data_IF_054523800620
#
_entry.id   IF_054523800620
#
_cell.length_a   1.000
_cell.length_b   1.000
_cell.length_c   1.000
_cell.angle_alpha   90.00
_cell.angle_beta   90.00
_cell.angle_gamma   90.00
#
_symmetry.space_group_name_H-M   'P 1'
#
loop_
_entity.id
_entity.type
_entity.pdbx_description
1 polymer ?
#
# COMPACT_ATOMS: atom_id res chain seq x y z
N UNK A 1 4.80 -10.50 -3.19
CA UNK A 1 3.58 -9.67 -3.12
C UNK A 1 3.37 -9.48 -1.74
N UNK A 2 2.75 -8.44 -1.15
CA UNK A 2 2.23 -7.81 -0.27
C UNK A 2 1.16 -8.59 0.59
N UNK A 3 0.88 -8.90 1.74
CA UNK A 3 -0.34 -9.52 2.58
C UNK A 3 -0.76 -8.44 3.82
N UNK A 4 -2.42 -9.14 3.88
CA UNK A 4 -2.42 -7.83 4.99
C UNK A 4 -3.49 -9.04 5.90
N UNK A 5 -3.48 -9.47 7.09
CA UNK A 5 -3.89 -10.34 7.78
C UNK A 5 -5.34 -9.44 8.08
N UNK A 6 -6.37 -9.75 8.62
CA UNK A 6 -7.64 -9.34 9.41
C UNK A 6 -8.32 -10.75 10.11
N UNK A 7 -8.18 -10.35 11.24
CA UNK A 7 -8.85 -11.53 11.64
C UNK A 7 -7.90 -12.27 11.55
N UNK A 8 -7.38 -13.05 11.37
CA UNK A 8 -6.94 -14.41 11.29
C UNK A 8 -6.85 -14.86 9.51
N UNK A 9 -7.66 -14.05 9.13
CA UNK A 9 -8.14 -14.05 7.52
C UNK A 9 -7.05 -13.25 6.43
N UNK A 10 -6.47 -14.35 5.77
CA UNK A 10 -5.49 -13.57 4.63
C UNK A 10 -6.03 -12.75 3.37
N UNK A 11 -5.70 -11.35 3.22
CA UNK A 11 -6.43 -10.77 2.01
C UNK A 11 -4.96 -10.08 1.33
N UNK A 12 -5.34 -10.21 0.06
CA UNK A 12 -4.04 -10.01 -1.04
C UNK A 12 -4.65 -8.40 -1.25
N UNK A 13 -3.13 -7.93 -1.31
CA UNK A 13 -3.52 -5.96 -1.13
C UNK A 13 -2.94 -5.69 -2.47
N UNK A 14 -2.22 -6.76 -3.59
CA UNK A 14 -1.60 -6.65 -4.20
C UNK A 14 -2.01 -7.59 -5.53
N UNK A 15 -1.48 -7.14 -6.99
CA UNK A 15 -1.79 -8.59 -7.96
C UNK A 15 -1.09 -9.21 -8.00
N UNK A 16 0.27 -9.05 -6.98
CA UNK A 16 1.33 -10.41 -6.56
C UNK A 16 2.33 -10.51 -8.08
N UNK A 17 2.31 -9.53 -9.41
CA UNK A 17 3.16 -9.32 -10.31
C UNK A 17 4.37 -8.54 -10.04
N UNK A 18 4.52 -7.81 -9.32
CA UNK A 18 5.38 -7.39 -8.62
C UNK A 18 6.03 -7.69 -7.21
N UNK A 19 7.24 -7.22 -6.54
CA UNK A 19 8.21 -7.01 -5.08
C UNK A 19 6.90 -6.10 -4.86
N UNK A 20 6.54 -6.33 -3.78
CA UNK A 20 6.06 -4.97 -2.84
C UNK A 20 6.21 -5.28 -1.28
N UNK A 21 5.99 -3.99 -0.78
CA UNK A 21 6.62 -3.69 0.52
C UNK A 21 5.10 -2.83 1.44
N UNK A 22 4.32 -3.51 2.14
CA UNK A 22 3.27 -2.58 3.40
C UNK A 22 4.17 -2.46 4.42
N UNK A 23 4.45 -1.18 4.90
CA UNK A 23 4.72 -0.20 5.67
C UNK A 23 4.35 -0.36 6.92
N UNK A 24 3.19 0.51 6.48
CA UNK A 24 1.83 1.26 7.39
C UNK A 24 0.63 0.55 6.93
N UNK A 25 -0.63 0.21 8.12
CA UNK A 25 -1.48 0.04 8.02
C UNK A 25 -2.19 1.09 8.82
N UNK A 26 -3.85 1.86 8.86
CA UNK A 26 -4.40 2.48 9.43
C UNK A 26 -5.95 2.17 9.04
N UNK A 27 -6.89 1.71 9.91
CA UNK A 27 -8.23 1.47 9.57
C UNK A 27 -8.98 2.62 10.49
N UNK A 28 -10.11 2.77 9.73
CA UNK A 28 -11.19 3.82 10.19
C UNK A 28 -12.32 3.60 9.37
N UNK A 29 -13.83 3.41 9.99
CA UNK A 29 -14.89 3.21 9.58
C UNK A 29 -14.71 2.16 8.34
N UNK A 30 -14.89 1.05 8.94
CA UNK A 30 -14.18 0.24 7.86
C UNK A 30 -13.38 0.46 6.71
N UNK A 31 -12.91 0.97 6.97
CA UNK A 31 -11.49 1.74 5.25
C UNK A 31 -10.60 1.06 5.60
N UNK A 32 -9.84 0.20 4.98
CA UNK A 32 -8.21 0.27 5.40
C UNK A 32 -7.10 0.62 4.44
N UNK A 33 -6.77 1.86 4.88
CA UNK A 33 -5.61 2.38 4.59
C UNK A 33 -4.15 1.81 4.62
N UNK A 34 -3.32 1.62 3.49
CA UNK A 34 -2.07 1.00 3.46
C UNK A 34 -1.00 2.03 2.44
N UNK A 35 0.09 2.29 3.91
CA UNK A 35 0.92 3.07 3.00
C UNK A 35 2.26 1.69 2.49
N UNK A 36 3.18 2.09 1.55
CA UNK A 36 3.70 0.96 1.25
C UNK A 36 4.87 1.21 -0.40
N UNK A 37 4.96 0.45 -1.18
CA UNK A 37 5.75 0.56 -2.45
C UNK A 37 5.56 -1.04 -2.94
N UNK A 38 5.48 -0.48 -4.45
CA UNK A 38 5.67 -2.22 -5.27
C UNK A 38 6.46 -1.30 -6.70
N UNK A 39 7.16 -2.40 -6.62
CA UNK A 39 8.25 -2.59 -7.93
C UNK A 39 7.24 -2.04 -9.27
N UNK A 40 7.32 -1.42 -10.16
CA UNK A 40 6.73 -1.73 -11.92
C UNK A 40 7.77 -2.43 -12.69
N UNK A 41 7.28 -2.30 -13.85
CA UNK A 41 7.93 -3.25 -15.16
C UNK A 41 9.38 -2.75 -15.19
N UNK A 42 9.93 -1.26 -15.01
CA UNK A 42 10.89 -1.22 -15.04
C UNK A 42 12.06 -1.17 -13.58
N UNK A 43 11.53 -1.80 -13.00
CA UNK A 43 12.33 -2.45 -11.08
C UNK A 43 12.84 -1.16 -10.90
N UNK A 44 11.63 0.10 -10.87
CA UNK A 44 11.56 1.08 -9.93
C UNK A 44 10.54 1.03 -8.78
N UNK A 45 10.93 1.20 -7.80
CA UNK A 45 10.03 1.38 -6.33
C UNK A 45 9.34 2.56 -6.68
N UNK A 46 7.70 1.97 -6.40
CA UNK A 46 6.92 2.99 -6.78
C UNK A 46 6.07 3.44 -5.26
N UNK A 47 5.91 4.24 -4.45
CA UNK A 47 5.42 4.43 -3.72
C UNK A 47 3.85 4.46 -3.75
N UNK A 48 2.97 3.53 -3.40
CA UNK A 48 1.30 3.38 -3.07
C UNK A 48 0.91 3.50 -1.81
N UNK A 49 -0.32 4.08 -1.95
CA UNK A 49 -1.31 4.63 -1.24
C UNK A 49 -2.03 3.08 -1.56
N UNK A 50 -2.76 1.99 -0.98
CA UNK A 50 -3.85 0.86 -0.95
C UNK A 50 -5.38 1.38 -0.16
N UNK A 51 -6.35 1.28 -0.36
CA UNK A 51 -7.36 1.45 0.25
C UNK A 51 -8.16 0.69 0.01
N UNK A 52 -8.35 -0.24 0.80
CA UNK A 52 -9.50 -1.34 0.62
C UNK A 52 -9.03 -2.10 -0.88
N UNK A 53 -7.48 -2.46 -1.20
CA UNK A 53 -7.21 -3.09 -1.86
C UNK A 53 -6.58 -2.77 -3.60
N UNK A 54 -7.39 -1.07 -3.49
CA UNK A 54 -7.27 -0.43 -4.58
C UNK A 54 -5.88 0.68 -4.59
N UNK A 55 -5.17 -0.09 -5.25
CA UNK A 55 -3.89 1.31 -5.16
C UNK A 55 -4.32 2.68 -6.06
N UNK A 56 -3.97 3.67 -5.70
CA UNK A 56 -3.29 4.98 -5.84
C UNK A 56 -1.50 5.02 -5.98
N UNK A 57 -1.14 5.62 -6.70
CA UNK A 57 0.53 5.78 -7.20
C UNK A 57 0.55 7.13 -6.65
N UNK A 58 1.44 7.06 -5.48
CA UNK A 58 2.29 8.71 -5.04
C UNK A 58 3.48 9.37 -5.74
N UNK A 59 3.85 8.40 -6.44
CA UNK A 59 5.03 8.72 -7.26
C UNK A 59 4.74 8.27 -8.69
N UNK A 60 5.28 9.12 -9.49
CA UNK A 60 5.49 8.92 -11.24
C UNK A 60 6.21 7.25 -11.81
N UNK A 61 7.08 7.08 -10.67
CA UNK A 61 7.59 5.65 -11.20
C UNK A 61 8.97 5.61 -11.35
N UNK A 62 9.09 7.23 -12.28
CA UNK A 62 10.50 7.31 -12.61
C UNK A 62 11.71 7.28 -11.75
N UNK A 63 11.59 7.47 -10.99
CA UNK A 63 12.48 6.90 -9.55
C UNK A 63 12.18 6.26 -8.58
N UNK A 64 13.19 5.71 -7.84
CA UNK A 64 12.33 4.91 -6.73
C UNK A 64 11.63 5.86 -5.47
N UNK A 65 10.84 5.49 -5.02
CA UNK A 65 9.77 6.05 -4.11
C UNK A 65 9.34 4.94 -2.94
N UNK A 66 9.32 6.01 -1.59
CA UNK A 66 8.88 4.63 -0.51
C UNK A 66 7.91 5.40 0.41
N UNK A 67 6.57 5.07 0.05
CA UNK A 67 6.15 5.90 1.81
C UNK A 67 6.17 4.71 2.61
N UNK A 68 6.66 5.48 3.95
CA UNK A 68 6.99 4.81 5.39
C UNK A 68 5.59 4.32 6.08
N UNK A 69 5.07 5.85 6.26
CA UNK A 69 4.10 5.16 7.16
C UNK A 69 2.61 6.31 6.84
N UNK A 70 1.25 6.06 7.63
CA UNK A 70 0.20 6.72 7.13
C UNK A 70 -0.21 7.19 8.37
N UNK A 71 -1.04 8.52 8.37
CA UNK A 71 -1.65 9.12 9.16
C UNK A 71 -2.89 9.53 9.06
N UNK A 72 -3.95 9.19 9.27
CA UNK A 72 -5.39 9.70 8.77
C UNK A 72 -5.97 10.59 9.83
N UNK A 73 -6.16 11.94 9.46
CA UNK A 73 -6.70 12.83 10.07
C UNK A 73 -8.59 12.57 10.50
N UNK A 74 -8.22 13.24 11.73
CA UNK A 74 -9.78 12.23 12.48
C UNK A 74 -10.22 14.01 12.94
N UNK A 75 -11.22 15.12 11.76
CA UNK A 75 -11.74 15.95 11.82
C UNK A 75 -12.90 15.44 12.89
N UNK A 76 -13.13 16.61 14.01
CA UNK A 76 -13.74 16.37 15.22
C UNK A 76 -14.90 16.97 14.51
#
# INVERSE_FOLDING_TARGET
MARLWVNGKVQSITDGKHHAVANSVFVKNNTIYIAGYEKNDNDRDVAKLWINGVAKNLTDGTKNGYAHSIFVEIKK
#
